data_IF_614746159546
#
_entry.id   IF_614746159546
#
_cell.length_a   1.000
_cell.length_b   1.000
_cell.length_c   1.000
_cell.angle_alpha   90.00
_cell.angle_beta   90.00
_cell.angle_gamma   90.00
#
_symmetry.space_group_name_H-M   'P 1'
#
loop_
_entity.id
_entity.type
_entity.pdbx_description
1 polymer ?
#
# COMPACT_ATOMS: atom_id res chain seq x y z
N UNK A 1 20.14 -5.14 21.80
CA UNK A 1 18.55 -5.91 22.84
C UNK A 1 18.64 -4.41 24.05
N UNK A 2 17.33 -4.54 24.00
CA UNK A 2 16.95 -3.01 24.80
C UNK A 2 16.26 -3.36 26.02
N UNK A 3 16.34 -2.99 27.01
CA UNK A 3 16.11 -3.71 28.56
C UNK A 3 14.37 -2.83 28.74
N UNK A 4 13.70 -3.50 29.08
CA UNK A 4 12.21 -2.74 28.97
C UNK A 4 11.90 -3.29 30.73
N UNK A 5 11.63 -2.24 31.34
CA UNK A 5 10.57 -2.47 32.68
C UNK A 5 9.01 -3.24 32.79
N UNK A 6 8.61 -3.11 31.11
CA UNK A 6 7.15 -3.64 30.66
C UNK A 6 7.31 -3.61 29.63
N UNK A 7 6.85 -5.16 29.09
CA UNK A 7 6.19 -5.00 27.71
C UNK A 7 4.69 -5.60 27.99
N UNK A 8 3.34 -4.86 27.69
CA UNK A 8 1.85 -4.87 28.24
C UNK A 8 1.61 -5.60 26.50
N UNK A 9 0.57 -6.67 26.90
CA UNK A 9 -0.31 -7.32 25.45
C UNK A 9 -1.49 -6.66 25.52
N UNK A 10 -2.07 -7.07 24.23
CA UNK A 10 -3.80 -6.26 24.34
C UNK A 10 -4.84 -7.21 25.39
N UNK A 11 -4.41 -7.86 25.04
CA UNK A 11 -5.49 -9.06 25.78
C UNK A 11 -5.12 -8.69 27.62
N UNK A 12 -4.21 -7.79 27.82
CA UNK A 12 -3.78 -7.89 29.76
C UNK A 12 -2.92 -8.49 30.10
N UNK A 13 -1.66 -9.56 29.37
CA UNK A 13 -0.76 -10.01 29.63
C UNK A 13 0.51 -9.15 29.80
N UNK A 14 1.42 -9.47 31.11
CA UNK A 14 2.69 -8.25 30.90
C UNK A 14 3.60 -9.56 31.54
N UNK A 15 4.74 -8.56 30.77
CA UNK A 15 6.19 -9.15 30.81
C UNK A 15 6.65 -8.29 31.61
N UNK A 16 7.84 -8.34 32.75
CA UNK A 16 7.99 -7.37 33.27
C UNK A 16 9.55 -7.62 33.65
N UNK A 17 10.29 -6.87 33.63
CA UNK A 17 12.14 -6.93 34.02
C UNK A 17 12.66 -7.47 32.36
N UNK A 18 12.33 -7.45 31.51
CA UNK A 18 12.91 -8.25 30.25
C UNK A 18 13.68 -7.96 29.21
N UNK A 19 14.21 -8.32 28.31
CA UNK A 19 14.71 -7.58 27.35
C UNK A 19 14.06 -7.69 25.91
N UNK A 20 14.12 -6.67 25.61
CA UNK A 20 13.43 -6.44 24.20
C UNK A 20 14.82 -6.38 23.05
N UNK A 21 14.01 -7.35 21.79
CA UNK A 21 14.38 -7.09 20.33
C UNK A 21 13.80 -6.50 19.54
N UNK A 22 13.01 -5.15 19.18
CA UNK A 22 12.87 -4.53 18.28
C UNK A 22 12.85 -5.26 17.08
N UNK A 23 11.81 -6.01 16.30
CA UNK A 23 11.51 -6.71 14.74
C UNK A 23 10.43 -5.70 14.03
N UNK A 24 10.56 -5.48 12.93
CA UNK A 24 9.35 -5.17 12.06
C UNK A 24 7.95 -5.29 12.13
N UNK A 25 7.81 -7.27 12.24
CA UNK A 25 6.71 -7.44 12.56
C UNK A 25 6.50 -8.01 14.10
N UNK A 26 7.09 -8.12 14.17
CA UNK A 26 7.39 -8.62 16.06
C UNK A 26 8.25 -7.97 16.91
N UNK A 27 8.35 -8.27 18.22
CA UNK A 27 9.49 -7.87 19.26
C UNK A 27 9.74 -9.40 19.93
N UNK A 28 10.76 -9.66 19.69
CA UNK A 28 11.49 -10.69 20.73
C UNK A 28 11.66 -10.48 22.13
N UNK A 29 11.20 -11.11 23.02
CA UNK A 29 10.96 -10.94 24.36
C UNK A 29 11.64 -11.81 24.96
N UNK A 30 12.90 -11.01 25.87
CA UNK A 30 13.93 -12.19 26.55
C UNK A 30 13.57 -11.97 27.64
N UNK A 31 12.91 -13.42 28.74
CA UNK A 31 12.69 -12.97 30.34
C UNK A 31 13.38 -13.63 30.88
N UNK A 32 13.81 -13.23 32.09
CA UNK A 32 15.07 -13.31 33.09
C UNK A 32 15.58 -15.16 33.11
N UNK A 33 14.39 -15.43 33.18
CA UNK A 33 14.33 -16.97 33.07
C UNK A 33 15.24 -17.84 31.70
N UNK A 34 15.48 -17.15 30.75
CA UNK A 34 16.09 -17.09 29.51
C UNK A 34 15.24 -17.48 28.38
N UNK A 35 13.99 -17.36 29.16
CA UNK A 35 12.95 -18.00 27.50
C UNK A 35 13.02 -16.77 26.96
N UNK A 36 12.60 -17.21 25.77
CA UNK A 36 12.12 -16.40 24.36
C UNK A 36 10.88 -16.32 23.66
N UNK A 37 10.07 -15.02 23.41
CA UNK A 37 8.60 -15.12 22.94
C UNK A 37 8.88 -14.30 21.86
N UNK A 38 8.32 -14.79 21.08
CA UNK A 38 7.82 -14.35 19.56
C UNK A 38 6.79 -13.57 19.36
N UNK A 39 6.80 -12.22 19.45
CA UNK A 39 5.02 -11.34 20.17
C UNK A 39 5.11 -10.53 18.77
N UNK A 40 3.71 -10.57 17.82
CA UNK A 40 3.60 -9.20 16.85
C UNK A 40 3.57 -8.42 17.66
N UNK A 41 3.58 -7.54 16.49
CA UNK A 41 3.03 -5.86 17.31
C UNK A 41 1.59 -5.75 17.01
N UNK A 42 0.68 -6.75 16.79
CA UNK A 42 -0.65 -6.55 16.42
C UNK A 42 -0.71 -6.99 18.19
N UNK A 43 -0.26 -7.53 18.59
CA UNK A 43 -0.47 -8.27 20.03
C UNK A 43 0.23 -7.38 20.91
N UNK A 44 1.05 -6.25 20.98
CA UNK A 44 1.48 -5.35 22.17
C UNK A 44 0.75 -4.30 22.09
N UNK A 45 0.57 -3.88 23.17
CA UNK A 45 -0.27 -2.63 23.48
C UNK A 45 0.91 -1.47 23.95
N UNK A 46 1.80 -1.85 24.46
CA UNK A 46 2.88 -0.24 24.49
C UNK A 46 4.39 -1.32 25.45
N UNK A 47 5.34 -1.08 24.99
CA UNK A 47 6.61 -1.49 25.65
C UNK A 47 7.13 -0.14 26.41
N UNK A 48 6.99 -0.18 27.44
CA UNK A 48 8.10 0.77 28.37
C UNK A 48 9.62 0.33 28.99
N UNK A 49 10.26 1.30 27.74
CA UNK A 49 11.84 0.73 28.15
C UNK A 49 12.75 1.55 29.57
N UNK A 50 13.30 1.09 30.25
CA UNK A 50 14.38 1.45 31.46
C UNK A 50 15.05 2.72 31.05
N UNK A 51 15.33 3.04 29.76
CA UNK A 51 16.46 4.11 29.41
C UNK A 51 15.69 4.85 28.28
N UNK A 52 15.74 6.25 28.53
CA UNK A 52 15.27 7.58 27.15
C UNK A 52 15.98 7.22 26.09
N UNK A 53 17.41 6.47 25.98
CA UNK A 53 17.98 6.51 24.56
C UNK A 53 17.41 4.96 24.03
N UNK A 54 17.00 4.06 24.52
CA UNK A 54 16.35 2.99 24.16
C UNK A 54 14.43 3.08 23.57
N UNK A 55 13.97 4.22 24.22
CA UNK A 55 12.82 4.77 23.76
C UNK A 55 13.38 5.57 22.17
N UNK A 56 14.23 6.81 22.37
CA UNK A 56 14.20 6.89 21.37
C UNK A 56 15.05 6.29 19.87
N UNK A 57 15.78 5.33 20.28
CA UNK A 57 16.30 4.64 19.02
C UNK A 57 14.97 3.81 18.30
N UNK A 58 14.12 3.28 19.10
CA UNK A 58 12.93 2.36 18.77
C UNK A 58 11.85 3.74 18.14
N UNK A 59 11.78 5.00 18.41
CA UNK A 59 10.98 5.57 17.96
C UNK A 59 11.69 6.02 16.44
N UNK A 60 13.27 6.00 16.14
CA UNK A 60 13.71 6.22 15.20
C UNK A 60 13.42 5.09 13.94
N UNK A 61 14.04 4.28 14.58
CA UNK A 61 13.49 2.62 13.83
C UNK A 61 11.80 2.74 13.15
N UNK A 62 11.08 3.39 13.72
CA UNK A 62 9.67 3.11 13.17
C UNK A 62 9.25 4.36 12.73
N UNK A 63 9.87 5.45 12.51
CA UNK A 63 9.78 6.65 11.98
C UNK A 63 10.49 6.36 10.33
N UNK A 64 11.72 5.66 10.28
CA UNK A 64 12.58 5.06 9.14
C UNK A 64 11.44 4.66 8.25
N UNK A 65 11.17 3.57 8.70
CA UNK A 65 10.29 2.32 8.10
C UNK A 65 8.99 3.45 7.67
N UNK A 66 8.14 4.27 8.77
CA UNK A 66 7.37 5.40 8.01
C UNK A 66 7.59 6.07 6.82
N UNK A 67 9.37 6.51 6.48
CA UNK A 67 9.60 7.45 5.61
C UNK A 67 10.04 6.08 4.52
N UNK A 68 10.33 5.08 4.31
CA UNK A 68 10.45 4.17 3.36
C UNK A 68 8.86 3.86 2.53
N UNK A 69 8.19 3.70 3.78
CA UNK A 69 6.64 3.60 2.95
C UNK A 69 5.91 4.87 2.35
N UNK A 70 6.48 5.85 3.03
CA UNK A 70 6.24 7.07 2.23
C UNK A 70 6.75 7.25 0.86
N UNK A 71 8.12 7.04 0.87
CA UNK A 71 8.92 7.24 -0.47
C UNK A 71 8.31 5.91 -2.00
N UNK A 72 7.70 4.86 -0.95
CA UNK A 72 7.31 3.76 -2.09
C UNK A 72 5.31 3.92 -2.07
N UNK A 73 5.07 4.79 -1.69
CA UNK A 73 3.06 5.47 -1.69
C UNK A 73 3.79 6.94 -2.91
N UNK A 74 4.94 7.85 -2.56
CA UNK A 74 5.12 8.75 -3.97
C UNK A 74 5.50 7.80 -5.35
N UNK A 75 6.24 6.64 -5.11
CA UNK A 75 6.86 6.44 -6.32
C UNK A 75 5.20 6.03 -7.18
N UNK A 76 4.27 5.04 -6.12
CA UNK A 76 2.67 4.87 -7.36
C UNK A 76 2.47 5.68 -7.67
N UNK A 77 2.15 6.80 -6.97
CA UNK A 77 0.86 8.27 -7.14
C UNK A 77 1.86 8.93 -8.58
N UNK A 78 3.07 8.98 -8.73
CA UNK A 78 3.95 9.69 -9.63
C UNK A 78 3.61 8.45 -10.71
N UNK A 79 3.50 7.42 -10.82
CA UNK A 79 3.15 6.17 -11.83
C UNK A 79 1.72 6.37 -12.18
N UNK A 80 1.03 6.39 -11.91
CA UNK A 80 -0.51 6.94 -11.79
C UNK A 80 -0.95 7.94 -12.18
N UNK A 81 -0.03 9.21 -11.89
CA UNK A 81 -0.38 10.67 -12.64
C UNK A 81 0.14 10.53 -14.46
N UNK A 82 1.51 9.77 -14.44
CA UNK A 82 1.99 9.39 -15.64
C UNK A 82 0.82 8.87 -16.56
N UNK A 83 0.37 8.02 -16.23
CA UNK A 83 -0.67 6.58 -16.64
C UNK A 83 -2.30 7.77 -16.80
N UNK A 84 -2.45 8.50 -15.77
CA UNK A 84 -3.54 9.63 -16.12
C UNK A 84 -3.08 10.43 -17.31
N UNK A 85 -2.63 11.03 -17.36
CA UNK A 85 -1.24 11.72 -18.44
C UNK A 85 -1.95 11.18 -20.12
N UNK A 86 -1.38 9.92 -19.86
CA UNK A 86 -1.57 9.07 -21.16
C UNK A 86 -3.28 8.75 -21.58
N UNK A 87 -3.69 8.59 -20.29
CA UNK A 87 -5.11 8.27 -21.04
C UNK A 87 -5.63 9.67 -21.21
N UNK A 88 -5.75 10.61 -20.98
CA UNK A 88 -6.25 11.93 -21.43
C UNK A 88 -5.84 12.60 -22.90
N UNK A 89 -4.10 12.30 -23.28
CA UNK A 89 -3.89 12.46 -24.43
C UNK A 89 -4.13 11.38 -25.25
N UNK A 90 -4.32 10.04 -25.19
CA UNK A 90 -5.19 9.04 -25.76
C UNK A 90 -6.47 9.83 -26.77
N UNK A 91 -7.36 9.83 -24.81
CA UNK A 91 -8.68 10.61 -24.94
C UNK A 91 -8.88 12.23 -25.69
N UNK A 92 -7.64 12.77 -25.95
CA UNK A 92 -7.37 13.94 -26.96
C UNK A 92 -7.38 13.83 -28.41
N UNK A 93 -6.26 12.72 -28.43
CA UNK A 93 -5.99 12.36 -29.78
C UNK A 93 -7.07 11.35 -30.50
N UNK A 94 -7.98 10.76 -29.49
CA UNK A 94 -9.28 10.45 -30.52
C UNK A 94 -10.46 11.34 -30.68
N UNK A 95 -10.71 12.82 -29.72
CA UNK A 95 -11.37 13.72 -30.07
C UNK A 95 -11.14 14.17 -30.96
N UNK A 96 -9.20 14.85 -31.65
CA UNK A 96 -9.17 15.92 -32.24
C UNK A 96 -9.64 14.82 -33.53
N UNK A 97 -8.85 13.47 -33.50
CA UNK A 97 -9.13 12.76 -34.95
C UNK A 97 -10.77 12.60 -35.44
N UNK A 98 -11.18 12.63 -34.14
CA UNK A 98 -12.79 12.70 -34.46
C UNK A 98 -13.32 13.94 -35.29
N UNK A 99 -12.56 15.19 -35.18
CA UNK A 99 -12.78 16.40 -35.57
C UNK A 99 -12.39 17.03 -36.66
N UNK A 100 -11.44 16.13 -37.51
CA UNK A 100 -10.23 16.27 -39.00
C UNK A 100 -11.24 15.49 -40.30
N UNK A 101 -11.82 14.48 -39.64
CA UNK A 101 -12.47 13.50 -40.47
C UNK A 101 -14.10 14.53 -40.89
N UNK A 102 -14.38 15.34 -40.97
CA UNK A 102 -15.43 16.23 -41.63
C UNK A 102 -15.30 16.29 -42.63
N UNK A 103 -15.13 15.27 -43.27
CA UNK A 103 -16.04 14.85 -45.00
C UNK A 103 -17.15 13.63 -45.07
N UNK A 104 -17.82 13.92 -45.23
CA UNK A 104 -19.47 13.50 -45.21
C UNK A 104 -19.53 11.93 -45.04
N UNK A 105 -20.50 11.15 -44.70
CA UNK A 105 -20.61 9.66 -44.88
C UNK A 105 -21.18 9.78 -46.28
N UNK A 106 -20.91 9.57 -47.40
CA UNK A 106 -21.49 8.91 -48.83
C UNK A 106 -22.81 8.09 -48.34
N UNK A 107 -24.16 8.47 -48.76
CA UNK A 107 -25.14 7.81 -48.32
C UNK A 107 -25.12 7.19 -49.85
N UNK A 108 -24.75 5.59 -49.72
CA UNK A 108 -24.81 5.02 -50.42
C UNK A 108 -26.22 4.24 -50.31
N UNK A 109 -27.13 4.57 -51.44
CA UNK A 109 -28.27 4.03 -50.96
C UNK A 109 -28.56 2.97 -51.35
N UNK A 110 -28.73 1.86 -50.01
CA UNK A 110 -28.78 0.48 -51.04
C UNK A 110 -29.65 0.24 -51.63
N UNK A 111 -29.05 -0.51 -53.06
CA UNK A 111 -30.05 -0.50 -54.65
C UNK A 111 -30.62 -1.92 -54.57
N UNK A 112 -31.95 -2.06 -54.49
CA UNK A 112 -32.75 -3.28 -54.60
C UNK A 112 -32.71 -4.56 -55.08
N UNK A 113 -32.10 -4.99 -54.51
CA UNK A 113 -32.20 -6.51 -54.70
C UNK A 113 -33.26 -7.78 -54.01
N UNK A 114 -34.05 -7.72 -55.23
CA UNK A 114 -35.06 -8.25 -54.61
C UNK A 114 -34.87 -9.67 -54.35
N UNK A 115 -35.79 -10.65 -53.37
CA UNK A 115 -36.27 -11.85 -53.57
C UNK A 115 -35.18 -12.58 -52.67
N UNK A 116 -35.55 -13.80 -51.38
CA UNK A 116 -36.50 -13.95 -51.03
C UNK A 116 -36.52 -14.21 -49.85
N UNK A 117 -37.27 -13.96 -48.64
CA UNK A 117 -37.80 -14.21 -47.42
C UNK A 117 -37.16 -15.82 -46.86
N UNK A 118 -36.68 -16.52 -46.30
CA UNK A 118 -36.91 -18.08 -45.73
C UNK A 118 -37.68 -18.45 -44.92
N UNK A 119 -38.46 -17.37 -45.06
CA UNK A 119 -39.92 -17.62 -44.26
C UNK A 119 -41.16 -17.84 -44.72
N UNK A 120 -40.75 -18.15 -46.56
CA UNK A 120 -42.43 -18.41 -47.45
C UNK A 120 -42.07 -20.03 -48.05
#
# INVERSE_FOLDING_TARGET
MLKAEQVLLIDGESFENVWVVPGDISIHVVTHEGATLDITREQVKWVKYTDEVAQWMTRTLAMGLMVDTFEDVQEILEDLEIRANEVQEYVKNIHEGMNEDGNEPSQQEPQPTGTKSPYE
#
